data_IF_089689131265
#
_entry.id   IF_089689131265
#
_cell.length_a   1.000
_cell.length_b   1.000
_cell.length_c   1.000
_cell.angle_alpha   90.00
_cell.angle_beta   90.00
_cell.angle_gamma   90.00
#
_symmetry.space_group_name_H-M   'P 1'
#
loop_
_entity.id
_entity.type
_entity.pdbx_description
1 polymer ?
#
# COMPACT_ATOMS: atom_id res chain seq x y z
N UNK A 1 -5.23 24.71 4.09
CA UNK A 1 -5.68 23.39 4.04
C UNK A 1 -5.33 22.28 3.03
N UNK A 2 -5.53 20.90 3.33
CA UNK A 2 -4.24 20.13 3.15
C UNK A 2 -4.67 19.74 1.12
N UNK A 3 -6.13 19.87 0.91
CA UNK A 3 -6.52 20.01 -0.35
C UNK A 3 -6.12 20.96 -1.48
N UNK A 4 -6.04 22.49 -0.58
CA UNK A 4 -5.79 23.38 -1.59
C UNK A 4 -4.31 23.18 -1.58
N UNK A 5 -3.42 22.93 -0.80
CA UNK A 5 -1.86 22.72 -0.93
C UNK A 5 -2.13 20.93 -2.10
N UNK A 6 -2.45 20.11 -2.31
CA UNK A 6 -2.72 19.13 -3.38
C UNK A 6 -2.77 19.96 -4.87
N UNK A 7 -4.09 20.89 -4.57
CA UNK A 7 -4.13 21.42 -5.85
C UNK A 7 -3.13 22.13 -6.60
N UNK A 8 -2.17 23.37 -5.22
CA UNK A 8 -0.96 23.52 -5.42
C UNK A 8 0.08 23.13 -6.52
N UNK A 9 0.26 21.45 -6.20
CA UNK A 9 0.95 20.91 -6.38
C UNK A 9 1.00 20.34 -7.60
N UNK A 10 -0.33 20.42 -8.37
CA UNK A 10 -1.10 19.97 -9.73
C UNK A 10 -1.73 18.65 -9.32
N UNK A 11 -2.08 18.13 -7.99
CA UNK A 11 -3.08 16.82 -7.98
C UNK A 11 -4.07 17.57 -8.14
N UNK A 12 -4.97 16.28 -8.85
CA UNK A 12 -6.08 16.33 -9.07
C UNK A 12 -7.26 15.93 -7.58
N UNK A 13 -7.78 16.97 -7.39
CA UNK A 13 -8.59 16.19 -5.82
C UNK A 13 -9.78 16.49 -5.88
N UNK A 14 -10.58 16.07 -7.35
CA UNK A 14 -12.28 15.70 -7.39
C UNK A 14 -12.87 14.79 -6.35
N UNK A 15 -11.65 13.76 -6.36
CA UNK A 15 -11.92 12.48 -5.66
C UNK A 15 -11.67 12.59 -4.22
N UNK A 16 -11.64 13.87 -3.50
CA UNK A 16 -10.44 13.47 -2.34
C UNK A 16 -12.24 14.17 -1.51
N UNK A 17 -12.93 13.03 -0.80
CA UNK A 17 -13.77 13.57 0.30
C UNK A 17 -13.35 14.21 1.51
N UNK A 18 -14.44 15.00 2.03
CA UNK A 18 -14.31 15.66 3.57
C UNK A 18 -14.98 15.15 4.10
N UNK A 19 -14.91 14.16 5.55
CA UNK A 19 -15.57 13.57 6.28
C UNK A 19 -15.86 14.32 7.40
N UNK A 20 -17.46 14.77 7.57
CA UNK A 20 -17.92 15.76 8.19
C UNK A 20 -17.62 14.70 10.08
N UNK A 21 -17.48 15.64 10.88
CA UNK A 21 -17.46 15.28 12.01
C UNK A 21 -16.19 14.26 12.65
N UNK A 22 -15.12 13.90 11.79
CA UNK A 22 -13.65 13.65 11.41
C UNK A 22 -12.71 13.99 11.40
N UNK A 23 -11.68 14.17 12.73
CA UNK A 23 -10.16 15.04 12.15
C UNK A 23 -9.96 14.41 10.96
N UNK A 24 -8.80 14.75 10.26
CA UNK A 24 -7.41 14.38 9.36
C UNK A 24 -7.02 12.85 9.70
N UNK A 25 -6.41 12.32 9.31
CA UNK A 25 -5.84 11.00 10.06
C UNK A 25 -4.32 11.77 10.38
N UNK A 26 -3.79 11.64 11.72
CA UNK A 26 -2.35 12.40 12.00
C UNK A 26 -1.39 11.53 12.94
N UNK A 27 -0.37 11.45 13.03
CA UNK A 27 0.79 10.67 13.53
C UNK A 27 1.41 11.72 14.21
N UNK A 28 1.84 11.26 15.74
CA UNK A 28 2.52 12.20 16.78
C UNK A 28 3.76 11.30 16.58
N UNK A 29 5.01 11.71 16.52
CA UNK A 29 6.19 11.51 16.31
C UNK A 29 7.17 12.07 17.41
N UNK A 30 7.59 11.68 18.45
CA UNK A 30 8.00 11.87 19.41
C UNK A 30 9.96 10.78 19.40
N UNK A 31 10.91 12.63 19.27
CA UNK A 31 12.47 11.18 19.01
C UNK A 31 12.74 11.17 20.83
N UNK A 32 13.00 9.96 21.11
CA UNK A 32 13.92 9.59 22.53
C UNK A 32 14.93 10.65 22.50
N UNK A 33 15.85 10.76 23.77
CA UNK A 33 16.96 11.48 23.87
C UNK A 33 18.33 10.60 23.55
N UNK A 34 17.82 9.17 23.36
CA UNK A 34 18.76 8.09 22.20
C UNK A 34 18.48 8.30 20.85
N UNK A 35 17.73 9.05 20.34
CA UNK A 35 17.05 9.30 18.67
C UNK A 35 16.46 8.25 18.53
N UNK A 36 15.72 7.05 19.28
CA UNK A 36 14.61 6.00 19.05
C UNK A 36 13.30 7.35 18.82
N UNK A 37 12.36 6.67 17.97
CA UNK A 37 11.15 7.25 17.00
C UNK A 37 10.17 6.48 17.44
N UNK A 38 9.34 7.28 18.44
CA UNK A 38 7.99 6.92 18.93
C UNK A 38 7.13 7.28 18.05
N UNK A 39 5.95 6.52 17.85
CA UNK A 39 5.28 7.13 16.43
C UNK A 39 3.46 6.64 17.22
N UNK A 40 2.87 7.74 17.78
CA UNK A 40 1.34 7.22 17.38
C UNK A 40 0.29 7.62 16.77
N UNK A 41 -0.39 6.88 16.06
CA UNK A 41 -1.04 7.01 14.57
C UNK A 41 -2.69 7.21 15.08
N UNK A 42 -3.24 8.33 14.83
CA UNK A 42 -4.64 8.68 15.01
C UNK A 42 -4.94 8.40 13.40
N UNK A 43 -5.76 7.23 12.85
CA UNK A 43 -6.25 7.28 11.43
C UNK A 43 -7.45 8.10 10.93
N UNK A 44 -8.27 8.95 12.61
CA UNK A 44 -9.02 9.90 11.82
C UNK A 44 -10.02 9.32 10.58
N UNK A 45 -10.05 10.19 9.67
CA UNK A 45 -11.10 9.79 8.14
C UNK A 45 -10.51 8.98 7.45
N UNK A 46 -9.25 8.92 7.74
CA UNK A 46 -8.38 7.56 6.72
C UNK A 46 -9.28 6.17 6.95
N UNK A 47 -9.58 6.05 8.25
CA UNK A 47 -10.27 4.65 8.60
C UNK A 47 -11.78 4.75 8.13
N UNK A 48 -12.44 6.11 7.14
CA UNK A 48 -13.63 5.67 7.07
C UNK A 48 -14.01 5.73 5.48
N UNK A 49 -12.66 5.67 4.66
CA UNK A 49 -12.83 5.10 3.48
C UNK A 49 -12.71 3.98 2.92
N UNK A 50 -13.76 3.94 2.41
CA UNK A 50 -14.77 2.45 1.47
C UNK A 50 -14.60 2.22 0.08
N UNK A 51 -15.06 1.08 -0.06
CA UNK A 51 -15.34 1.04 -1.24
C UNK A 51 -15.96 1.57 -2.32
N UNK A 52 -17.30 2.20 -1.47
CA UNK A 52 -17.74 3.30 -2.06
C UNK A 52 -17.46 4.64 -2.16
N UNK A 53 -16.53 4.96 -2.09
CA UNK A 53 -15.55 5.97 -2.50
C UNK A 53 -15.13 5.87 -3.65
N UNK A 54 -14.35 4.78 -3.39
CA UNK A 54 -13.83 4.20 -5.22
C UNK A 54 -14.70 4.27 -6.21
N UNK A 55 -15.42 3.42 -5.98
CA UNK A 55 -16.79 3.48 -7.08
C UNK A 55 -17.31 4.99 -7.73
N UNK A 56 -17.44 5.83 -6.43
CA UNK A 56 -17.82 7.38 -7.48
C UNK A 56 -16.69 7.63 -7.86
N UNK A 57 -15.35 7.11 -8.07
CA UNK A 57 -14.30 7.71 -9.03
C UNK A 57 -14.98 7.90 -10.74
N UNK A 58 -15.93 6.20 -10.73
CA UNK A 58 -16.28 5.80 -11.68
C UNK A 58 -15.86 5.78 -12.87
N UNK A 59 -15.24 5.99 -14.08
CA UNK A 59 -14.49 6.09 -15.30
C UNK A 59 -13.29 6.42 -15.05
N UNK A 60 -12.91 7.15 -14.08
CA UNK A 60 -11.19 7.51 -14.44
C UNK A 60 -10.58 6.79 -13.29
N UNK A 61 -11.16 5.71 -12.28
CA UNK A 61 -10.42 4.90 -11.83
C UNK A 61 -10.43 3.52 -12.91
N UNK A 62 -11.26 3.21 -13.77
CA UNK A 62 -11.16 2.63 -14.38
C UNK A 62 -10.31 2.25 -15.46
N UNK A 63 -10.49 3.64 -16.08
CA UNK A 63 -9.60 4.33 -17.12
C UNK A 63 -8.10 4.81 -16.86
N UNK A 64 -7.65 4.64 -15.77
CA UNK A 64 -6.23 5.05 -15.15
C UNK A 64 -5.48 4.42 -15.60
N UNK A 65 -4.05 3.99 -15.80
CA UNK A 65 -3.02 3.40 -16.42
C UNK A 65 -2.82 2.83 -15.29
N UNK A 66 -2.62 3.28 -14.29
CA UNK A 66 -1.92 2.76 -12.66
C UNK A 66 -2.33 3.08 -11.34
N UNK A 67 -3.18 2.11 -10.28
CA UNK A 67 -3.87 2.81 -9.09
C UNK A 67 -2.67 1.77 -8.26
N UNK A 68 -2.60 2.76 -7.22
CA UNK A 68 -1.26 2.86 -6.17
C UNK A 68 -2.12 2.41 -4.89
N UNK A 69 -1.85 1.73 -3.85
CA UNK A 69 -2.45 1.79 -2.46
C UNK A 69 -1.26 1.24 -2.00
N UNK A 70 -1.75 1.56 -0.50
CA UNK A 70 -1.22 1.61 0.78
C UNK A 70 -1.80 0.93 1.46
N UNK A 71 -1.58 0.71 3.05
CA UNK A 71 -2.73 -0.13 4.26
C UNK A 71 -2.42 0.91 4.97
N UNK A 72 -2.71 2.14 4.96
CA UNK A 72 -2.67 2.95 6.00
C UNK A 72 -4.34 3.50 5.89
N UNK A 73 -5.21 2.81 5.09
CA UNK A 73 -6.65 2.46 5.08
C UNK A 73 -7.28 1.71 5.07
N UNK A 74 -8.22 1.28 5.53
CA UNK A 74 -9.37 -0.03 6.08
C UNK A 74 -8.90 -1.32 4.83
N UNK A 75 -8.32 -2.30 5.05
CA UNK A 75 -7.80 -3.09 4.22
C UNK A 75 -8.70 -3.49 3.40
N UNK A 76 -10.14 -3.96 3.74
CA UNK A 76 -11.38 -4.60 3.01
C UNK A 76 -11.54 -3.14 2.09
N UNK A 77 -11.52 -1.95 2.20
CA UNK A 77 -11.63 -0.85 0.72
C UNK A 77 -10.67 -1.40 -0.09
N UNK A 78 -9.51 -1.58 0.00
CA UNK A 78 -8.33 -1.65 -0.55
C UNK A 78 -8.58 -3.29 -1.65
N UNK A 79 -8.76 -4.04 -0.93
CA UNK A 79 -8.99 -5.62 -1.39
C UNK A 79 -10.87 -5.59 -2.17
N UNK A 80 -11.58 -4.86 -1.75
CA UNK A 80 -12.60 -4.49 -2.47
C UNK A 80 -12.52 -3.70 -3.77
N UNK A 81 -11.76 -2.64 -3.34
CA UNK A 81 -11.26 -2.28 -4.82
C UNK A 81 -10.38 -2.81 -5.84
N UNK A 82 -9.68 -3.78 -4.82
CA UNK A 82 -8.94 -4.40 -6.03
C UNK A 82 -9.20 -5.42 -6.63
N UNK A 83 -10.50 -6.16 -6.15
CA UNK A 83 -11.59 -7.14 -6.81
C UNK A 83 -12.08 -6.44 -7.68
N UNK A 84 -12.85 -5.19 -7.40
CA UNK A 84 -13.91 -4.26 -9.09
C UNK A 84 -12.78 -4.34 -10.09
N UNK A 85 -11.19 -3.70 -9.35
CA UNK A 85 -10.51 -3.32 -10.97
C UNK A 85 -10.18 -4.35 -11.56
N UNK A 86 -10.25 -5.72 -10.86
CA UNK A 86 -9.50 -7.18 -11.89
C UNK A 86 -10.80 -7.33 -12.45
N UNK A 87 -12.20 -7.70 -12.01
CA UNK A 87 -13.30 -8.12 -12.40
C UNK A 87 -13.25 -7.19 -13.86
N UNK A 88 -13.26 -5.69 -13.88
CA UNK A 88 -14.02 -5.23 -14.78
C UNK A 88 -13.18 -4.54 -16.17
N UNK A 89 -11.52 -5.85 -16.14
CA UNK A 89 -10.25 -5.72 -16.91
C UNK A 89 -9.10 -4.02 -16.67
N UNK A 90 -9.37 -3.74 -15.04
CA UNK A 90 -8.91 -2.56 -14.39
C UNK A 90 -7.66 -2.26 -15.07
N UNK A 91 -7.00 -1.07 -14.55
CA UNK A 91 -5.79 -0.47 -14.68
C UNK A 91 -4.60 -1.78 -13.91
N UNK A 92 -3.34 -1.33 -14.10
CA UNK A 92 -2.04 -2.23 -13.26
C UNK A 92 -2.21 -1.45 -12.01
N UNK A 93 -2.12 -2.60 -11.43
CA UNK A 93 -2.24 -2.52 -9.55
C UNK A 93 -1.23 -2.59 -8.70
N UNK A 94 -0.32 -1.35 -8.02
CA UNK A 94 0.39 -1.74 -7.13
C UNK A 94 -0.10 -1.71 -5.67
N UNK A 95 0.67 -2.38 -4.64
CA UNK A 95 -0.04 -2.07 -3.13
C UNK A 95 1.04 -1.69 -2.81
N UNK A 96 1.39 -0.99 -2.15
CA UNK A 96 2.92 -0.93 -1.50
C UNK A 96 2.66 -1.28 -0.64
N UNK A 97 2.68 -2.51 0.30
CA UNK A 97 1.73 -3.14 1.31
C UNK A 97 2.44 -2.72 3.10
N UNK A 98 2.60 -1.26 3.25
CA UNK A 98 2.98 -0.71 3.86
C UNK A 98 2.01 0.10 4.89
N UNK A 99 1.70 -0.09 6.19
CA UNK A 99 2.82 -0.56 6.71
C UNK A 99 2.04 -2.01 6.82
N UNK A 100 2.96 -2.88 7.38
CA UNK A 100 2.93 -4.37 6.90
C UNK A 100 1.86 -4.71 8.73
N UNK A 101 1.05 -5.61 7.52
CA UNK A 101 -0.24 -6.05 8.46
C UNK A 101 0.21 -7.50 8.62
N UNK A 102 0.49 -8.10 9.86
CA UNK A 102 0.66 -9.95 10.24
C UNK A 102 -0.47 -10.58 9.85
N UNK A 103 -0.48 -11.54 9.55
CA UNK A 103 -1.59 -12.55 9.08
C UNK A 103 -2.59 -11.86 7.54
N UNK A 104 -2.07 -11.13 6.98
CA UNK A 104 -2.93 -9.98 6.04
C UNK A 104 -3.67 -11.02 5.16
N UNK A 105 -4.39 -10.82 4.48
CA UNK A 105 -5.31 -12.24 3.56
C UNK A 105 -4.63 -11.89 2.38
N UNK A 106 -4.38 -13.45 2.15
CA UNK A 106 -3.60 -13.53 0.87
C UNK A 106 -3.96 -13.39 -0.59
N UNK A 107 -5.67 -13.23 -0.02
CA UNK A 107 -6.24 -12.39 -1.63
C UNK A 107 -5.41 -11.25 -1.75
N UNK A 108 -4.67 -10.10 -1.03
CA UNK A 108 -3.72 -9.29 -1.14
C UNK A 108 -3.03 -9.75 -2.32
N UNK A 109 -2.36 -10.68 -2.49
CA UNK A 109 -1.01 -11.32 -2.80
C UNK A 109 -1.51 -11.76 -4.14
N UNK A 110 -2.42 -12.36 -4.28
CA UNK A 110 -3.44 -12.69 -5.51
C UNK A 110 -4.20 -11.35 -7.04
N UNK A 111 -4.50 -10.02 -5.80
CA UNK A 111 -5.37 -9.39 -6.61
C UNK A 111 -4.45 -8.49 -7.24
N UNK A 112 -3.42 -7.76 -6.44
CA UNK A 112 -2.38 -7.10 -6.90
C UNK A 112 -1.51 -7.20 -7.95
N UNK A 113 -1.01 -6.94 -9.38
CA UNK A 113 0.08 -6.78 -10.53
C UNK A 113 1.25 -6.80 -9.43
N UNK A 114 1.34 -5.93 -9.04
CA UNK A 114 2.73 -5.40 -7.93
C UNK A 114 3.03 -5.56 -6.72
N UNK A 115 3.35 -6.19 -5.80
CA UNK A 115 3.05 -5.96 -4.72
C UNK A 115 4.63 -5.28 -4.08
N UNK A 116 4.49 -3.81 -3.12
CA UNK A 116 5.99 -3.16 -2.77
C UNK A 116 6.10 -3.35 -1.57
N UNK A 117 7.57 -3.66 -1.39
CA UNK A 117 7.51 -3.51 0.60
C UNK A 117 9.28 -3.43 0.55
N UNK A 118 9.59 -3.23 1.45
CA UNK A 118 10.82 -2.57 2.49
C UNK A 118 11.31 -3.97 3.12
N UNK A 119 12.54 -4.03 3.26
CA UNK A 119 13.24 -5.59 4.46
C UNK A 119 12.41 -5.76 5.68
N UNK A 120 11.70 -4.88 6.37
CA UNK A 120 10.93 -5.32 7.59
C UNK A 120 9.51 -6.18 7.04
N UNK A 121 8.92 -5.48 6.64
CA UNK A 121 7.76 -5.31 4.86
C UNK A 121 7.79 -7.13 5.07
N UNK A 122 8.72 -6.89 4.05
CA UNK A 122 9.00 -8.42 3.34
C UNK A 122 8.92 -9.63 4.65
N UNK A 123 10.08 -8.85 5.55
CA UNK A 123 10.21 -9.96 6.89
C UNK A 123 8.59 -10.57 7.16
N UNK A 124 8.24 -9.46 7.96
CA UNK A 124 6.29 -9.36 8.57
C UNK A 124 5.76 -10.30 7.76
N UNK A 125 5.52 -10.22 6.18
CA UNK A 125 4.81 -10.71 5.05
C UNK A 125 4.97 -12.20 4.49
N UNK A 126 6.25 -12.59 4.63
CA UNK A 126 7.23 -13.86 4.26
C UNK A 126 7.79 -14.90 5.14
N UNK A 127 8.05 -14.35 6.11
CA UNK A 127 8.58 -14.99 7.25
C UNK A 127 9.98 -15.20 6.89
N UNK A 128 10.97 -14.66 6.29
CA UNK A 128 12.10 -14.13 5.63
C UNK A 128 12.82 -12.98 6.08
N UNK A 129 13.56 -13.33 7.21
CA UNK A 129 14.53 -12.12 7.60
C UNK A 129 15.44 -11.88 6.41
N UNK A 130 15.04 -10.36 5.87
CA UNK A 130 16.00 -10.04 5.47
C UNK A 130 16.87 -8.70 5.58
N UNK A 131 18.30 -9.55 5.54
CA UNK A 131 19.16 -8.73 5.84
C UNK A 131 20.26 -9.01 4.53
N UNK A 132 20.27 -9.24 3.50
CA UNK A 132 20.84 -9.29 2.30
C UNK A 132 20.10 -9.17 1.14
N UNK A 133 20.99 -8.94 -0.16
CA UNK A 133 20.35 -8.85 -1.39
C UNK A 133 19.33 -10.37 -1.80
N UNK A 134 20.55 -11.77 -1.01
CA UNK A 134 20.20 -13.00 -1.20
C UNK A 134 19.22 -13.22 -0.19
N UNK A 135 19.04 -12.89 0.88
CA UNK A 135 17.73 -13.19 1.56
C UNK A 135 16.34 -12.31 1.20
N UNK A 136 16.69 -11.04 0.28
CA UNK A 136 15.64 -10.30 -0.16
C UNK A 136 15.07 -11.49 -1.57
N UNK A 137 15.89 -12.35 -2.54
CA UNK A 137 15.63 -13.33 -3.40
C UNK A 137 14.66 -13.93 -2.37
N UNK A 138 14.93 -15.01 -1.81
CA UNK A 138 14.25 -15.62 -0.78
C UNK A 138 12.76 -15.10 -0.29
N UNK A 139 13.08 -14.32 0.50
CA UNK A 139 11.93 -13.30 0.91
C UNK A 139 11.15 -13.40 -0.82
N UNK A 140 11.18 -12.62 -2.05
CA UNK A 140 10.51 -12.78 -3.36
C UNK A 140 9.57 -14.06 -3.37
N UNK A 141 11.01 -14.93 -3.37
CA UNK A 141 10.29 -16.46 -4.02
C UNK A 141 8.92 -17.17 -2.56
N UNK A 142 9.41 -16.62 -1.16
CA UNK A 142 8.40 -17.12 -0.53
C UNK A 142 7.05 -16.39 -1.53
N UNK A 143 7.23 -14.82 -1.13
CA UNK A 143 5.86 -13.88 -1.80
C UNK A 143 5.29 -14.25 -2.60
N UNK A 144 6.21 -14.80 -3.63
CA UNK A 144 5.52 -15.51 -5.64
C UNK A 144 4.75 -17.11 -4.82
N UNK A 145 5.28 -17.31 -4.29
CA UNK A 145 4.39 -18.62 -3.79
C UNK A 145 3.11 -18.75 -3.21
N UNK A 146 3.24 -17.37 -2.22
CA UNK A 146 1.76 -17.07 -1.72
C UNK A 146 0.37 -16.39 -2.60
N UNK A 147 1.48 -16.16 -4.03
CA UNK A 147 0.49 -15.47 -5.05
C UNK A 147 0.68 -14.62 -5.61
N UNK A 148 1.62 -13.98 -5.56
CA UNK A 148 2.04 -12.16 -5.87
C UNK A 148 3.22 -12.68 -7.44
N UNK A 149 2.06 -11.65 -8.32
CA UNK A 149 2.38 -11.47 -9.66
C UNK A 149 4.14 -11.42 -9.93
N UNK A 150 4.45 -9.66 -9.03
CA UNK A 150 5.58 -9.29 -9.13
C UNK A 150 5.57 -8.67 -7.51
N UNK A 151 6.93 -8.83 -7.47
CA UNK A 151 7.26 -8.67 -5.77
C UNK A 151 8.46 -7.37 -6.04
N UNK A 152 8.24 -6.39 -5.47
CA UNK A 152 9.70 -5.21 -5.52
C UNK A 152 9.79 -5.31 -3.76
N UNK A 153 11.05 -5.31 -3.63
CA UNK A 153 11.73 -5.81 -2.07
C UNK A 153 12.70 -3.75 -2.41
N UNK A 154 12.25 -2.98 -1.14
CA UNK A 154 13.52 -1.89 -0.97
C UNK A 154 14.84 -2.29 -0.46
N UNK A 155 15.42 -1.96 -0.30
CA UNK A 155 16.93 -2.04 0.42
C UNK A 155 17.55 -1.17 0.72
N UNK A 156 16.88 0.02 1.04
CA UNK A 156 17.15 1.29 1.75
C UNK A 156 18.60 1.91 0.37
N UNK A 157 19.28 1.99 0.91
CA UNK A 157 20.54 2.94 0.50
C UNK A 157 21.05 1.58 -0.48
N UNK A 158 21.31 0.17 -0.54
CA UNK A 158 21.43 -0.97 -1.53
C UNK A 158 20.70 -0.75 -2.88
N UNK A 159 18.91 0.28 -3.02
CA UNK A 159 18.55 0.02 -3.55
C UNK A 159 16.92 -0.56 -3.91
N UNK A 160 17.48 -1.46 -4.70
CA UNK A 160 15.49 -2.65 -4.69
C UNK A 160 16.26 -4.26 -5.90
N UNK A 161 15.83 -4.82 -5.27
CA UNK A 161 15.23 -5.86 -6.10
C UNK A 161 14.07 -6.01 -6.48
N UNK A 162 13.64 -6.68 -7.42
CA UNK A 162 12.49 -7.77 -7.98
C UNK A 162 12.62 -8.69 -8.68
N UNK A 163 11.45 -9.47 -8.39
CA UNK A 163 11.23 -10.82 -9.32
C UNK A 163 9.72 -11.15 -9.26
N UNK A 164 9.35 -12.16 -10.37
CA UNK A 164 7.88 -12.26 -10.57
C UNK A 164 7.56 -13.98 -11.00
N UNK A 165 6.63 -14.23 -11.06
CA UNK A 165 6.07 -15.47 -11.99
C UNK A 165 6.79 -15.53 -13.48
N UNK A 166 7.91 -16.63 -13.57
CA UNK A 166 8.68 -16.38 -14.70
C UNK A 166 9.80 -15.53 -15.05
N UNK A 167 10.19 -14.91 -13.82
CA UNK A 167 11.37 -14.02 -14.17
C UNK A 167 12.60 -14.33 -13.25
#
# INVERSE_FOLDING_TARGET
NYVQHLKLIGVNTDWVTLTEGVSSGMAQITVSEKGDNQIVIVAGANNKLSFEDAKKCGDVLLKAKVVLFQLETPIKATLDTLRYLRKNDGPMTIVNAAPAIPDVDEELFKLAHIVCVNETEAEILSGVKVTSVKDAFDAITSLISMGCNIVVITLGAEGSVFGGEGL
#
